data_IF_633207820345
#
_entry.id   IF_633207820345
#
_cell.length_a   1.000
_cell.length_b   1.000
_cell.length_c   1.000
_cell.angle_alpha   90.00
_cell.angle_beta   90.00
_cell.angle_gamma   90.00
#
_symmetry.space_group_name_H-M   'P 1'
#
loop_
_entity.id
_entity.type
_entity.pdbx_description
1 polymer ?
#
# COMPACT_ATOMS: atom_id res chain seq x y z
N UNK A 1 6.57 20.14 7.89
CA UNK A 1 7.65 19.28 8.26
C UNK A 1 7.25 18.40 6.53
N UNK A 2 8.51 18.64 5.85
CA UNK A 2 8.80 17.70 4.44
C UNK A 2 9.43 16.51 4.96
N UNK A 3 8.83 15.36 4.97
CA UNK A 3 9.27 14.11 5.55
C UNK A 3 10.70 13.90 4.74
N UNK A 4 10.60 13.78 3.54
CA UNK A 4 11.80 13.81 2.68
C UNK A 4 11.90 14.19 1.11
N UNK A 5 12.81 14.92 0.89
CA UNK A 5 12.86 15.89 -0.20
C UNK A 5 13.16 15.03 -1.85
N UNK A 6 11.86 14.43 -2.02
CA UNK A 6 11.79 13.59 -3.38
C UNK A 6 11.84 14.95 -4.37
N UNK A 7 12.88 14.59 -5.28
CA UNK A 7 13.16 15.53 -6.52
C UNK A 7 12.24 14.98 -7.56
N UNK A 8 12.56 13.57 -7.65
CA UNK A 8 11.99 12.76 -9.16
C UNK A 8 11.27 11.59 -8.55
N UNK A 9 9.76 11.80 -9.25
CA UNK A 9 8.47 11.22 -8.78
C UNK A 9 8.54 10.07 -9.69
N UNK A 10 8.86 10.08 -11.12
CA UNK A 10 9.05 9.16 -12.29
C UNK A 10 8.97 7.47 -11.31
N UNK A 11 10.08 7.34 -10.65
CA UNK A 11 10.32 6.12 -10.45
C UNK A 11 9.46 5.75 -9.56
N UNK A 12 8.74 6.42 -9.00
CA UNK A 12 7.26 6.04 -8.00
C UNK A 12 6.24 5.97 -8.36
N UNK A 13 5.78 5.75 -9.51
CA UNK A 13 4.94 6.02 -9.97
C UNK A 13 4.24 4.64 -10.01
N UNK A 14 4.71 3.24 -10.12
CA UNK A 14 3.93 2.32 -9.82
C UNK A 14 3.67 2.03 -8.62
N UNK A 15 4.27 2.51 -7.31
CA UNK A 15 4.14 2.45 -5.97
C UNK A 15 2.93 3.08 -5.93
N UNK A 16 2.98 4.33 -6.85
CA UNK A 16 1.87 5.12 -6.16
C UNK A 16 0.31 4.47 -6.82
N UNK A 17 0.90 4.21 -7.83
CA UNK A 17 -0.38 3.44 -8.38
C UNK A 17 -1.46 2.32 -7.50
N UNK A 18 -0.29 1.27 -7.50
CA UNK A 18 -0.89 0.11 -6.78
C UNK A 18 -1.33 0.30 -5.60
N UNK A 19 -0.36 1.35 -4.63
CA UNK A 19 -1.49 1.87 -3.45
C UNK A 19 -3.27 2.56 -3.68
N UNK A 20 -3.13 3.54 -4.84
CA UNK A 20 -4.17 3.52 -4.74
C UNK A 20 -5.25 2.91 -5.35
N UNK A 21 -5.17 2.15 -5.93
CA UNK A 21 -5.75 0.95 -6.48
C UNK A 21 -6.62 0.51 -5.32
N UNK A 22 -5.53 0.28 -4.39
CA UNK A 22 -6.29 -0.58 -3.28
C UNK A 22 -6.64 0.49 -1.68
N UNK A 23 -6.92 1.57 -2.32
CA UNK A 23 -7.59 2.44 -1.37
C UNK A 23 -9.32 3.20 -1.12
N UNK A 24 -9.80 1.76 -2.00
CA UNK A 24 -11.12 1.94 -1.89
C UNK A 24 -11.65 0.01 -2.85
N UNK A 25 -12.76 -0.13 -2.12
CA UNK A 25 -13.66 -1.40 -2.67
C UNK A 25 -15.11 -0.56 -3.22
N UNK A 26 -15.04 -1.11 -4.26
CA UNK A 26 -16.61 -1.01 -5.56
C UNK A 26 -17.49 -2.15 -5.42
N UNK A 27 -19.30 -2.31 -4.88
CA UNK A 27 -19.57 -3.19 -4.60
C UNK A 27 -21.04 -2.72 -6.06
N UNK A 28 -21.52 -3.57 -6.51
CA UNK A 28 -22.96 -3.24 -7.29
C UNK A 28 -24.24 -3.54 -6.00
N UNK A 29 -25.04 -2.43 -5.53
CA UNK A 29 -26.09 -2.69 -4.90
C UNK A 29 -27.41 -3.32 -5.96
N UNK A 30 -27.77 -1.94 -6.86
CA UNK A 30 -29.11 -2.43 -7.39
C UNK A 30 -28.60 -3.17 -9.35
N UNK A 31 -29.12 -3.43 -9.97
CA UNK A 31 -28.47 -4.06 -11.43
C UNK A 31 -29.07 -2.34 -12.46
N UNK A 32 -27.91 -2.19 -12.98
CA UNK A 32 -28.68 -0.32 -14.26
C UNK A 32 -27.82 0.90 -12.67
N UNK A 33 -27.43 0.60 -11.37
CA UNK A 33 -27.41 2.44 -10.84
C UNK A 33 -25.60 1.94 -10.74
N UNK A 34 -25.09 2.82 -10.98
CA UNK A 34 -23.77 3.24 -10.22
C UNK A 34 -23.24 2.20 -9.14
N UNK A 35 -21.87 2.04 -8.85
CA UNK A 35 -21.50 1.15 -8.44
C UNK A 35 -20.92 1.74 -7.16
N UNK A 36 -21.65 1.64 -5.51
CA UNK A 36 -21.29 1.62 -4.43
C UNK A 36 -20.00 2.13 -4.15
N UNK A 37 -18.83 3.23 -3.98
CA UNK A 37 -17.11 2.90 -3.40
C UNK A 37 -17.61 3.15 -1.69
N UNK A 38 -16.42 2.31 -1.14
CA UNK A 38 -16.74 2.11 -0.05
C UNK A 38 -14.91 2.39 0.44
N UNK A 39 -14.72 2.77 1.35
CA UNK A 39 -12.94 3.56 1.94
C UNK A 39 -12.87 2.41 3.11
N UNK A 40 -12.27 1.32 2.67
CA UNK A 40 -11.85 0.39 3.84
C UNK A 40 -11.49 0.65 5.09
N UNK A 41 -11.26 -0.12 6.10
CA UNK A 41 -11.14 0.99 6.95
C UNK A 41 -10.25 -0.09 8.58
N UNK A 42 -9.04 0.46 8.85
CA UNK A 42 -8.87 -1.09 9.98
C UNK A 42 -9.33 -0.33 10.96
N UNK A 43 -9.66 1.07 11.70
CA UNK A 43 -9.86 1.45 12.87
C UNK A 43 -11.37 1.34 12.98
N UNK A 44 -12.44 1.01 11.60
CA UNK A 44 -13.63 1.57 11.81
C UNK A 44 -14.65 0.53 12.92
N UNK A 45 -14.21 -0.76 13.41
CA UNK A 45 -14.81 -1.00 14.82
C UNK A 45 -14.33 0.28 16.12
N UNK A 46 -13.40 0.17 16.35
CA UNK A 46 -12.43 1.41 17.49
C UNK A 46 -13.17 2.63 17.25
N UNK A 47 -13.61 3.65 16.50
CA UNK A 47 -13.51 4.89 16.24
C UNK A 47 -15.10 4.75 16.04
N UNK A 48 -15.94 5.68 16.65
CA UNK A 48 -17.37 6.11 16.64
C UNK A 48 -17.75 7.23 15.45
N UNK A 49 -16.83 7.78 15.57
CA UNK A 49 -16.86 8.39 14.25
C UNK A 49 -15.68 8.64 12.85
N UNK A 50 -16.97 8.83 11.88
CA UNK A 50 -16.00 8.14 10.14
C UNK A 50 -15.12 9.49 10.09
N UNK A 51 -14.89 10.19 10.69
CA UNK A 51 -14.10 11.54 9.82
C UNK A 51 -12.64 10.90 11.11
N UNK A 52 -12.38 10.44 12.06
CA UNK A 52 -11.10 9.78 12.45
C UNK A 52 -10.93 8.55 11.47
N UNK A 53 -11.52 8.18 10.76
CA UNK A 53 -11.12 6.76 9.90
C UNK A 53 -9.54 7.21 8.82
N UNK A 54 -8.92 6.06 9.63
CA UNK A 54 -7.72 5.97 8.14
C UNK A 54 -7.51 5.61 7.58
N UNK A 55 -6.71 5.74 6.53
CA UNK A 55 -7.00 4.89 5.62
C UNK A 55 -6.57 3.72 5.57
N UNK A 56 -6.28 2.38 4.98
CA UNK A 56 -5.88 1.33 4.62
C UNK A 56 -4.51 1.33 4.17
N UNK A 57 -3.59 0.64 5.08
CA UNK A 57 -2.15 0.31 4.67
C UNK A 57 -2.19 -0.74 4.22
N UNK A 58 -1.85 -1.06 3.14
CA UNK A 58 -1.57 -1.75 2.25
C UNK A 58 -0.01 -2.67 2.51
N UNK A 59 0.46 -1.66 2.93
CA UNK A 59 2.35 -1.78 3.27
C UNK A 59 2.18 -2.39 4.78
N UNK A 60 3.13 -3.27 4.84
CA UNK A 60 3.30 -3.31 6.38
C UNK A 60 5.16 -4.28 6.26
N UNK A 61 5.67 -3.45 7.58
CA UNK A 61 6.74 -3.55 7.61
C UNK A 61 7.39 -5.14 7.38
N UNK A 62 6.87 -6.06 8.11
CA UNK A 62 7.60 -7.43 7.56
C UNK A 62 7.42 -7.69 6.46
N UNK A 63 6.58 -6.95 5.25
CA UNK A 63 6.76 -7.71 4.00
C UNK A 63 7.97 -7.08 3.18
N UNK A 64 8.82 -5.98 3.57
CA UNK A 64 9.91 -5.44 3.56
C UNK A 64 11.05 -6.05 3.89
N UNK A 65 10.91 -6.66 4.94
CA UNK A 65 11.97 -7.36 5.79
C UNK A 65 11.92 -8.61 4.77
N UNK A 66 10.52 -9.24 4.70
CA UNK A 66 11.02 -10.92 3.71
C UNK A 66 11.40 -10.20 2.36
N UNK A 67 11.35 -9.35 1.87
CA UNK A 67 11.79 -8.59 0.46
C UNK A 67 13.45 -9.02 0.39
N UNK A 68 13.73 -8.18 1.59
CA UNK A 68 15.39 -7.51 1.93
C UNK A 68 16.01 -9.16 2.21
N UNK A 69 15.14 -10.11 3.11
CA UNK A 69 15.82 -11.63 3.38
C UNK A 69 16.04 -12.28 1.73
N UNK A 70 15.13 -12.36 0.69
CA UNK A 70 15.50 -12.66 -0.27
C UNK A 70 16.69 -12.11 -1.64
N UNK A 71 16.51 -10.62 -1.16
CA UNK A 71 17.67 -10.04 -1.91
C UNK A 71 18.87 -10.15 -1.17
N UNK A 72 19.02 -10.16 0.24
CA UNK A 72 20.52 -10.67 0.53
C UNK A 72 20.66 -12.05 0.45
N UNK A 73 20.16 -13.23 0.08
CA UNK A 73 19.74 -14.32 -0.36
C UNK A 73 20.83 -14.43 -1.63
N UNK A 74 20.25 -14.10 -2.29
CA UNK A 74 20.79 -13.60 -3.58
C UNK A 74 21.83 -12.96 -4.23
N UNK A 75 22.34 -12.16 -2.61
CA UNK A 75 23.72 -11.35 -3.09
C UNK A 75 25.26 -12.41 -2.66
N UNK A 76 24.43 -13.33 -1.26
CA UNK A 76 25.91 -14.09 -0.85
C UNK A 76 26.00 -15.28 -2.01
N UNK A 77 25.08 -16.01 -3.13
CA UNK A 77 25.25 -16.67 -4.40
C UNK A 77 26.80 -15.66 -5.45
N UNK A 78 27.04 -14.32 -4.94
CA UNK A 78 27.70 -14.14 -5.79
C UNK A 78 29.45 -13.20 -5.13
N UNK A 79 29.50 -14.11 -4.01
CA UNK A 79 30.44 -13.34 -3.54
C UNK A 79 31.53 -14.70 -3.31
N UNK A 80 31.42 -15.89 -3.77
CA UNK A 80 32.53 -16.58 -3.92
C UNK A 80 33.10 -17.20 -4.93
N UNK A 81 33.26 -15.99 -6.06
CA UNK A 81 33.84 -15.71 -7.20
C UNK A 81 34.50 -14.31 -7.42
N UNK A 82 36.06 -14.36 -6.99
CA UNK A 82 36.66 -13.03 -6.62
C UNK A 82 37.73 -13.40 -5.91
#
# INVERSE_FOLDING_TARGET
MRLVCVVNFVPYRNLYLSSFTHSCTSYLTLPALPSLFTYPAPNCLTTANVKEHLPVLSLKLPALMDRLTLTQAGSSYGQTQG
#
